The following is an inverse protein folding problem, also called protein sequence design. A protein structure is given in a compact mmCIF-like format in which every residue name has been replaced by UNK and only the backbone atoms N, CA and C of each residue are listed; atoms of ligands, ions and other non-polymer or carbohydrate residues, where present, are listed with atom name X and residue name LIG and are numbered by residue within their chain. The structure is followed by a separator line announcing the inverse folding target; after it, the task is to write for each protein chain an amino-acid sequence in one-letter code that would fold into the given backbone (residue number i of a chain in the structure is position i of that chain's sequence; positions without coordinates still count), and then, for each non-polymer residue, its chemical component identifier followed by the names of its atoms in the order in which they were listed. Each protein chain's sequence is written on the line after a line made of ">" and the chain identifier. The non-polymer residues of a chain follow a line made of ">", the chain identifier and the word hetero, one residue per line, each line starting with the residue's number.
data_IF_561260320779
#
_entry.id   IF_561260320779
#
_cell.length_a   1.000
_cell.length_b   1.000
_cell.length_c   1.000
_cell.angle_alpha   90.00
_cell.angle_beta   90.00
_cell.angle_gamma   90.00
#
_symmetry.space_group_name_H-M   'P 1'
#
loop_
_entity.id
_entity.type
_entity.pdbx_description
1 polymer ?
#
# COMPACT_ATOMS: atom_id res chain seq x y z
N UNK A 1 -2.81 48.63 23.27
CA UNK A 1 -3.16 47.50 22.17
C UNK A 1 -2.84 46.45 22.56
N UNK A 2 -3.98 45.77 22.49
CA UNK A 2 -4.73 44.24 22.80
C UNK A 2 -4.01 43.21 22.00
N UNK A 3 -3.05 42.32 21.64
CA UNK A 3 -2.78 42.00 20.39
C UNK A 3 -3.30 40.15 20.93
N UNK A 4 -4.46 40.05 20.38
CA UNK A 4 -5.43 38.88 20.29
C UNK A 4 -4.42 37.79 19.30
N UNK A 5 -3.46 36.86 19.70
CA UNK A 5 -3.09 36.15 19.30
C UNK A 5 -3.91 34.97 18.90
N UNK A 6 -3.96 34.79 17.13
CA UNK A 6 -4.80 33.46 17.16
C UNK A 6 -4.17 32.11 16.38
N UNK A 7 -4.13 31.12 17.96
CA UNK A 7 -3.69 29.67 17.60
C UNK A 7 -4.49 29.25 16.33
N UNK A 8 -4.07 29.28 15.48
CA UNK A 8 -4.67 28.35 13.98
C UNK A 8 -4.24 26.88 14.38
N UNK A 9 -4.80 26.19 14.94
CA UNK A 9 -4.60 24.37 15.03
C UNK A 9 -4.49 23.74 13.55
N UNK A 10 -3.53 23.44 13.13
CA UNK A 10 -3.29 23.05 11.60
C UNK A 10 -4.11 21.53 11.94
N UNK A 11 -4.78 21.25 11.52
CA UNK A 11 -5.51 20.35 11.44
C UNK A 11 -4.99 19.31 10.69
N UNK A 12 -4.61 18.24 10.85
CA UNK A 12 -3.61 16.98 9.77
C UNK A 12 -4.83 16.40 9.07
N UNK A 13 -5.34 16.49 8.07
CA UNK A 13 -6.39 15.63 7.65
C UNK A 13 -5.56 14.41 7.58
N UNK A 14 -5.55 13.26 8.14
CA UNK A 14 -5.40 11.84 7.70
C UNK A 14 -6.59 11.64 6.77
N UNK A 15 -5.71 11.71 5.46
CA UNK A 15 -6.36 11.40 4.15
C UNK A 15 -6.72 9.27 4.70
N UNK A 16 -8.16 9.32 5.19
CA UNK A 16 -8.36 8.11 4.97
C UNK A 16 -8.48 7.31 3.49
N UNK A 17 -7.82 7.18 2.64
CA UNK A 17 -7.81 6.50 1.69
C UNK A 17 -9.12 4.93 2.13
N UNK A 18 -9.77 5.23 1.25
CA UNK A 18 -10.63 4.14 1.35
C UNK A 18 -10.17 2.81 0.78
N UNK A 19 -10.13 1.77 1.54
CA UNK A 19 -9.87 0.96 1.25
C UNK A 19 -10.34 0.25 0.47
N UNK A 20 -9.71 -0.57 -0.97
CA UNK A 20 -10.16 -1.10 -1.77
C UNK A 20 -8.99 -2.39 -2.36
N UNK A 21 -9.85 -3.18 -3.08
CA UNK A 21 -9.45 -4.27 -3.68
C UNK A 21 -8.45 -4.04 -5.19
N UNK A 22 -7.15 -4.39 -4.90
CA UNK A 22 -6.35 -4.59 -6.39
C UNK A 22 -5.42 -5.79 -6.41
N UNK A 23 -5.86 -5.86 -8.02
CA UNK A 23 -4.59 -7.11 -8.55
C UNK A 23 -3.07 -7.05 -8.03
N UNK A 24 -2.57 -6.15 -8.14
CA UNK A 24 -1.34 -5.69 -8.00
C UNK A 24 -1.06 -4.32 -6.79
N UNK A 25 0.13 -4.81 -6.17
CA UNK A 25 0.50 -4.43 -4.87
C UNK A 25 2.06 -4.46 -4.45
N UNK A 26 2.82 -3.43 -3.84
CA UNK A 26 3.96 -3.34 -3.57
C UNK A 26 4.53 -2.73 -2.55
N UNK A 27 4.99 -3.04 -1.93
CA UNK A 27 5.99 -1.86 -0.82
C UNK A 27 6.74 -0.90 -1.35
N UNK A 28 7.08 0.12 -0.68
CA UNK A 28 7.71 1.15 -0.72
C UNK A 28 8.48 1.72 0.80
N UNK A 29 9.72 2.26 0.87
CA UNK A 29 10.28 3.17 1.84
C UNK A 29 9.93 4.44 2.07
N UNK A 30 10.71 5.04 3.01
CA UNK A 30 9.67 6.52 3.80
C UNK A 30 10.84 7.22 2.74
N UNK A 31 11.81 6.87 1.47
CA UNK A 31 11.88 7.84 0.71
C UNK A 31 12.10 7.87 -0.76
N UNK A 32 10.20 7.07 -1.11
CA UNK A 32 9.59 6.33 -1.88
C UNK A 32 10.40 5.71 -3.42
N UNK A 33 11.24 4.88 -2.51
CA UNK A 33 12.11 3.92 -3.25
C UNK A 33 11.03 2.53 -2.96
N UNK A 34 10.84 1.81 -4.30
CA UNK A 34 10.10 0.21 -3.84
C UNK A 34 11.03 -0.66 -3.26
N UNK A 35 10.25 -1.15 -2.04
CA UNK A 35 11.14 -1.56 -1.44
C UNK A 35 10.69 -3.74 -1.64
N UNK A 36 11.69 -4.26 -2.31
CA UNK A 36 11.54 -5.59 -3.06
C UNK A 36 11.49 -6.72 -2.18
N UNK A 37 12.50 -6.35 -1.02
CA UNK A 37 12.89 -7.25 0.01
C UNK A 37 11.16 -7.67 0.51
N UNK A 38 10.74 -6.46 1.12
CA UNK A 38 9.57 -6.28 2.24
C UNK A 38 8.41 -6.98 0.93
N UNK A 39 8.19 -6.17 -0.12
CA UNK A 39 7.29 -7.22 -0.54
C UNK A 39 6.97 -8.86 -1.23
N UNK A 40 8.36 -9.26 -1.26
CA UNK A 40 8.52 -10.38 -1.46
C UNK A 40 8.16 -11.18 -0.19
N UNK A 41 8.54 -10.66 1.01
CA UNK A 41 8.22 -10.93 2.22
C UNK A 41 6.70 -11.21 2.34
N UNK A 42 5.85 -10.28 1.86
CA UNK A 42 4.79 -9.85 1.89
C UNK A 42 3.96 -10.98 1.00
N UNK A 43 4.78 -11.52 -0.36
CA UNK A 43 3.84 -12.31 -1.35
C UNK A 43 3.79 -13.51 -0.39
N UNK A 44 4.99 -14.13 -0.24
CA UNK A 44 5.39 -15.30 -0.06
C UNK A 44 4.39 -15.64 1.49
N UNK A 45 4.55 -14.63 2.43
CA UNK A 45 3.63 -14.68 3.97
C UNK A 45 1.97 -15.10 3.57
N UNK A 46 1.81 -14.17 2.69
CA UNK A 46 0.23 -13.98 2.03
C UNK A 46 0.02 -15.16 0.78
N UNK A 47 0.89 -16.07 0.21
CA UNK A 47 0.66 -17.17 -0.43
C UNK A 47 0.04 -16.58 -1.77
N UNK A 48 0.62 -15.32 -2.16
CA UNK A 48 0.55 -14.41 -3.59
C UNK A 48 1.72 -14.75 -4.66
N UNK A 49 1.50 -14.42 -5.63
CA UNK A 49 2.61 -14.68 -6.60
C UNK A 49 3.33 -13.53 -6.64
N UNK A 50 4.80 -13.15 -6.74
CA UNK A 50 5.80 -12.74 -7.14
C UNK A 50 5.87 -12.35 -8.23
N UNK A 51 5.60 -11.19 -9.17
CA UNK A 51 5.98 -11.11 -10.51
C UNK A 51 6.76 -9.25 -10.48
N UNK A 52 7.79 -9.58 -11.23
CA UNK A 52 8.58 -8.36 -11.63
C UNK A 52 7.54 -7.93 -12.78
N UNK A 53 7.69 -6.18 -12.62
CA UNK A 53 7.36 -5.13 -13.41
C UNK A 53 8.29 -4.48 -14.38
N UNK A 54 8.72 -4.57 -15.26
CA UNK A 54 9.72 -3.94 -16.58
C UNK A 54 9.32 -2.93 -16.63
N UNK A 55 8.13 -2.31 -16.65
CA UNK A 55 7.47 -1.04 -16.71
C UNK A 55 8.04 0.05 -15.88
N UNK A 56 7.70 -1.14 -14.79
CA UNK A 56 8.27 0.12 -13.42
C UNK A 56 9.65 -0.42 -12.71
N UNK A 57 9.98 -0.79 -13.10
CA UNK A 57 11.58 -1.68 -12.91
C UNK A 57 11.70 -2.65 -11.46
N UNK A 58 10.63 -2.95 -10.03
CA UNK A 58 10.41 -3.49 -9.46
C UNK A 58 9.55 -4.88 -9.24
N UNK A 59 9.18 -5.11 -8.23
CA UNK A 59 8.66 -6.71 -7.66
C UNK A 59 6.99 -5.82 -7.34
N UNK A 60 6.25 -6.58 -7.91
CA UNK A 60 4.72 -6.66 -6.78
C UNK A 60 4.38 -7.92 -6.84
N UNK A 61 3.17 -7.79 -5.53
CA UNK A 61 2.40 -8.71 -5.03
C UNK A 61 1.58 -8.97 -6.05
N UNK A 62 0.93 -10.27 -6.86
CA UNK A 62 -0.03 -10.08 -7.49
C UNK A 62 -1.47 -11.23 -7.06
N UNK A 63 -2.22 -11.00 -6.34
CA UNK A 63 -3.60 -12.10 -6.26
C UNK A 63 -4.86 -11.40 -7.12
N UNK A 64 -5.20 -12.34 -7.34
CA UNK A 64 -6.81 -11.97 -8.31
C UNK A 64 -7.20 -13.81 -7.94
N UNK A 65 -8.53 -13.83 -7.83
CA UNK A 65 -9.52 -14.35 -7.74
C UNK A 65 -10.83 -13.71 -7.75
N UNK A 66 -11.40 -14.37 -8.92
CA UNK A 66 -12.97 -14.40 -9.65
C UNK A 66 -13.46 -15.55 -8.79
N UNK A 67 -14.92 -15.12 -8.52
CA UNK A 67 -15.99 -15.87 -7.74
C UNK A 67 -17.17 -15.76 -8.82
N UNK A 68 -18.06 -16.54 -8.20
CA UNK A 68 -19.53 -16.66 -9.21
C UNK A 68 -20.07 -14.77 -8.91
N UNK A 69 -20.13 -14.51 -7.70
CA UNK A 69 -20.52 -12.92 -7.44
C UNK A 69 -20.01 -11.84 -7.25
N UNK A 70 -18.18 -12.40 -7.34
CA UNK A 70 -17.54 -10.89 -6.61
C UNK A 70 -16.04 -11.49 -7.70
N UNK A 71 -15.22 -10.24 -7.69
CA UNK A 71 -13.79 -10.23 -7.82
C UNK A 71 -13.31 -9.81 -6.64
N UNK A 72 -11.68 -10.55 -6.18
CA UNK A 72 -11.25 -10.43 -5.31
C UNK A 72 -9.60 -10.67 -5.10
N UNK A 73 -9.70 -8.79 -5.09
CA UNK A 73 -8.02 -8.24 -5.42
C UNK A 73 -7.51 -8.20 -3.36
N UNK A 74 -6.57 -7.46 -4.03
CA UNK A 74 -5.47 -7.39 -2.33
C UNK A 74 -5.85 -6.13 -2.03
N UNK A 75 -6.53 -5.88 -0.47
CA UNK A 75 -6.65 -4.96 -0.15
C UNK A 75 -5.39 -4.12 0.49
N UNK A 76 -5.40 -2.47 -0.48
CA UNK A 76 -4.49 -1.90 -0.50
C UNK A 76 -3.82 -1.53 1.04
N UNK A 77 -4.92 -1.24 2.43
CA UNK A 77 -4.69 -1.10 3.58
C UNK A 77 -4.14 -2.55 4.37
N UNK A 78 -4.48 -3.71 3.39
CA UNK A 78 -4.33 -4.81 4.68
C UNK A 78 -2.52 -5.07 3.98
N UNK A 79 -1.95 -4.56 2.42
CA UNK A 79 -1.03 -4.46 2.11
C UNK A 79 -0.47 -3.32 3.01
N UNK A 80 -0.42 -2.71 3.27
CA UNK A 80 0.06 -1.49 4.18
C UNK A 80 0.27 -2.03 5.37
N UNK A 81 -0.71 -2.53 6.25
CA UNK A 81 0.11 -3.53 7.20
C UNK A 81 0.80 -4.23 7.43
N UNK A 82 0.92 -5.05 6.05
CA UNK A 82 2.00 -5.94 5.69
C UNK A 82 3.18 -5.92 5.45
N UNK A 83 3.50 -4.88 4.67
CA UNK A 83 4.63 -3.88 4.51
C UNK A 83 5.31 -3.76 5.78
N UNK A 84 4.46 -2.81 6.78
CA UNK A 84 4.72 -2.43 7.74
C UNK A 84 5.52 -3.75 8.80
N UNK A 85 4.86 -4.41 8.86
CA UNK A 85 5.38 -5.61 9.60
C UNK A 85 6.38 -6.75 9.13
N UNK A 86 6.59 -6.05 7.65
CA UNK A 86 7.68 -6.79 6.78
C UNK A 86 8.59 -5.99 6.92
N UNK A 87 8.82 -4.95 7.53
CA UNK A 87 10.22 -4.13 7.73
C UNK A 87 9.94 -2.56 6.40
N UNK A 88 8.93 -2.62 5.64
CA UNK A 88 8.72 -1.31 4.60
C UNK A 88 9.11 -0.13 5.80
N UNK A 89 9.54 1.01 5.38
CA UNK A 89 9.99 1.79 6.22
C UNK A 89 8.69 2.97 5.73
N UNK A 90 8.02 2.79 4.41
CA UNK A 90 7.05 3.49 4.14
C UNK A 90 5.81 3.41 4.73
N UNK A 91 5.18 4.31 4.88
CA UNK A 91 3.82 4.14 5.83
C UNK A 91 2.45 3.63 5.00
N UNK A 92 2.25 3.57 3.34
CA UNK A 92 1.45 3.48 2.53
C UNK A 92 2.22 2.16 1.53
N UNK A 93 1.03 1.42 1.20
CA UNK A 93 1.12 0.33 -0.31
C UNK A 93 0.98 1.26 -1.40
N UNK A 94 1.91 0.88 -2.60
CA UNK A 94 1.14 0.93 -4.11
C UNK A 94 0.45 0.08 -4.84
N UNK A 95 -0.73 0.40 -4.77
CA UNK A 95 -1.59 -0.63 -5.42
C UNK A 95 -2.28 -0.13 -6.69
N UNK A 96 -2.42 -1.32 -7.83
CA UNK A 96 -2.99 -1.19 -9.35
C UNK A 96 -3.78 -2.03 -9.90
N UNK A 97 -4.89 -1.92 -10.26
CA UNK A 97 -5.76 -2.95 -11.19
C UNK A 97 -6.73 -3.15 -10.56
N UNK A 98 -7.64 -1.81 -9.55
CA UNK A 98 -8.65 -2.21 -8.66
C UNK A 98 -9.27 -3.60 -9.59
N UNK A 99 -10.08 -3.88 -8.74
CA UNK A 99 -11.38 -4.88 -8.86
C UNK A 99 -12.81 -4.63 -7.74
#
# INVERSE_FOLDING_TARGET
>A
MRLTTLVTVLSISITAQACSGYKYCHCYDSDGTPNDSATSTVCTKAGYQTKYNSDLGHYECYYYSETLFKNIGQSNCGMRERCIKAGATGKDSSCRGKV
#
